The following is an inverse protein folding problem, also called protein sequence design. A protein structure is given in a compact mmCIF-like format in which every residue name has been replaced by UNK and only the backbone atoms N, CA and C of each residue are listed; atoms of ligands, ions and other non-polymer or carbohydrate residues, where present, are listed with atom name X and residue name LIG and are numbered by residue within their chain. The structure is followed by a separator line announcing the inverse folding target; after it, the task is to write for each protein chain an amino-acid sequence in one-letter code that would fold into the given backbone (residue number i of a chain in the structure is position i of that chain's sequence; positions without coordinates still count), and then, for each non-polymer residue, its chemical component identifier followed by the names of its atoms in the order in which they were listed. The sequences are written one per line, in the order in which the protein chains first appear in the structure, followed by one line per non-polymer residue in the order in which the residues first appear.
data_IF_504844127326
#
_entry.id   IF_504844127326
#
_cell.length_a   1.000
_cell.length_b   1.000
_cell.length_c   1.000
_cell.angle_alpha   90.00
_cell.angle_beta   90.00
_cell.angle_gamma   90.00
#
_symmetry.space_group_name_H-M   'P 1'
#
loop_
_entity.id
_entity.type
_entity.pdbx_description
1 polymer ?
#
# COMPACT_ATOMS: atom_id res chain seq x y z
N UNK A 1 27.96 23.78 8.85
CA UNK A 1 26.45 23.86 9.85
C UNK A 1 26.52 22.11 10.07
N UNK A 2 25.69 21.58 11.35
CA UNK A 2 25.23 20.55 11.68
C UNK A 2 24.00 20.00 10.34
N UNK A 3 24.69 18.51 9.99
CA UNK A 3 23.38 17.81 9.29
C UNK A 3 22.84 17.49 10.08
N UNK A 4 21.23 18.18 9.06
CA UNK A 4 20.12 17.88 9.23
C UNK A 4 19.40 16.77 9.35
N UNK A 5 18.74 15.70 10.86
CA UNK A 5 18.13 14.88 11.06
C UNK A 5 17.10 14.79 10.47
N UNK A 6 16.46 13.39 9.36
CA UNK A 6 15.06 13.95 9.15
C UNK A 6 14.23 12.26 9.32
N UNK A 7 13.55 11.85 10.17
CA UNK A 7 12.70 10.74 10.32
C UNK A 7 11.70 10.58 9.26
N UNK A 8 11.99 9.82 8.28
CA UNK A 8 10.41 8.72 7.77
C UNK A 8 10.22 7.75 8.08
N UNK A 9 8.53 8.05 8.83
CA UNK A 9 8.17 6.51 9.23
C UNK A 9 7.32 5.91 8.20
N UNK A 10 7.56 4.91 7.80
CA UNK A 10 7.59 3.62 6.63
C UNK A 10 8.13 3.71 5.35
N UNK A 11 8.29 2.77 5.14
CA UNK A 11 9.22 2.06 3.84
C UNK A 11 9.01 1.72 2.87
N UNK A 12 7.83 2.25 2.66
CA UNK A 12 6.93 2.39 1.17
C UNK A 12 7.65 3.13 0.15
N UNK A 13 6.94 2.75 -1.02
CA UNK A 13 8.10 3.47 -2.47
C UNK A 13 7.19 4.99 -1.45
N UNK A 14 6.96 6.07 -1.06
CA UNK A 14 6.51 7.17 -0.60
C UNK A 14 7.84 7.69 -0.06
N UNK A 15 8.13 6.96 1.10
CA UNK A 15 9.32 7.22 1.68
C UNK A 15 10.49 6.82 1.08
N UNK A 16 10.67 5.46 0.52
CA UNK A 16 11.86 5.61 -0.48
C UNK A 16 12.28 6.13 -1.27
N UNK A 17 11.32 7.19 -1.76
CA UNK A 17 11.80 8.02 -2.95
C UNK A 17 12.30 9.42 -2.07
N UNK A 18 11.49 9.39 -1.20
CA UNK A 18 11.62 10.65 0.14
C UNK A 18 13.00 10.87 0.48
N UNK A 19 13.42 9.35 0.92
CA UNK A 19 15.06 9.21 1.55
C UNK A 19 15.86 9.22 0.48
N UNK A 20 15.96 8.95 -0.81
CA UNK A 20 16.55 9.22 -1.82
C UNK A 20 17.05 10.29 -2.33
N UNK A 21 15.95 11.05 -2.20
CA UNK A 21 15.86 12.75 -2.54
C UNK A 21 16.41 13.35 -1.00
N UNK A 22 15.88 13.19 0.08
CA UNK A 22 16.48 13.44 0.76
C UNK A 22 18.00 13.33 1.87
N UNK A 23 18.71 12.03 1.51
CA UNK A 23 19.52 11.11 1.76
C UNK A 23 21.02 11.97 1.55
N UNK A 24 20.81 12.67 0.18
CA UNK A 24 22.36 13.48 -0.64
C UNK A 24 22.78 14.89 0.67
N UNK A 25 21.62 15.28 1.28
CA UNK A 25 21.64 16.47 1.82
C UNK A 25 21.58 16.87 3.42
N UNK A 26 20.62 15.48 3.94
CA UNK A 26 20.46 15.57 5.15
C UNK A 26 21.00 13.64 6.21
N UNK A 27 20.91 13.69 7.08
CA UNK A 27 21.04 12.25 7.71
C UNK A 27 19.23 11.88 7.86
N UNK A 28 19.35 10.61 6.88
CA UNK A 28 17.86 10.03 6.86
C UNK A 28 17.73 8.66 7.76
N UNK A 29 16.68 8.73 8.14
CA UNK A 29 16.48 7.39 9.31
C UNK A 29 14.91 7.11 9.02
N UNK A 30 14.78 5.56 7.94
CA UNK A 30 13.10 5.12 7.56
C UNK A 30 13.00 4.21 8.96
N UNK A 31 12.07 4.19 9.34
CA UNK A 31 11.24 3.34 10.24
C UNK A 31 10.19 2.70 9.99
N UNK A 32 10.26 1.25 9.59
CA UNK A 32 9.59 0.49 9.02
C UNK A 32 8.68 -0.86 9.42
N UNK A 33 7.52 -1.04 10.06
CA UNK A 33 7.17 -1.69 10.85
C UNK A 33 7.01 -3.16 10.50
N UNK A 34 7.47 -3.32 9.22
CA UNK A 34 7.75 -4.69 8.45
C UNK A 34 8.06 -5.51 8.81
N UNK A 35 7.85 -6.55 9.11
CA UNK A 35 8.89 -8.19 10.12
C UNK A 35 9.49 -8.77 8.65
N UNK A 36 9.23 -7.86 7.65
CA UNK A 36 10.07 -8.79 6.16
C UNK A 36 10.54 -7.78 5.61
N UNK A 37 10.91 -6.36 6.25
CA UNK A 37 11.50 -5.60 5.89
C UNK A 37 10.68 -4.69 4.66
N UNK A 38 11.32 -3.11 4.45
CA UNK A 38 10.07 -2.19 3.67
C UNK A 38 9.70 -3.02 2.11
N UNK A 39 8.61 -2.11 2.11
CA UNK A 39 7.74 -2.42 0.77
C UNK A 39 6.11 -1.45 1.66
N UNK A 40 5.66 -1.71 2.27
CA UNK A 40 4.19 -1.38 2.60
C UNK A 40 3.45 -2.12 1.47
N UNK A 41 2.43 -1.20 1.04
CA UNK A 41 1.30 -2.61 0.14
C UNK A 41 1.82 -2.92 -1.53
N UNK A 42 3.04 -2.40 -1.65
CA UNK A 42 4.01 -2.99 -2.85
C UNK A 42 4.47 -4.35 -2.05
N UNK A 43 3.62 -5.06 -1.48
CA UNK A 43 3.87 -6.38 -0.92
C UNK A 43 3.85 -7.72 -1.83
N UNK A 44 5.09 -8.62 -1.36
CA UNK A 44 5.46 -9.79 -2.23
C UNK A 44 5.06 -11.32 -1.28
N UNK A 45 4.91 -12.45 -1.89
CA UNK A 45 5.01 -13.62 -0.74
C UNK A 45 5.54 -14.36 -1.89
N UNK A 46 6.48 -14.99 -1.22
CA UNK A 46 6.96 -16.13 -1.44
C UNK A 46 6.84 -17.27 -0.62
N UNK A 47 6.30 -18.73 -1.06
CA UNK A 47 5.91 -19.63 -0.12
C UNK A 47 6.13 -21.20 -0.94
N UNK A 48 6.86 -21.56 -0.08
CA UNK A 48 7.21 -23.15 0.16
C UNK A 48 6.32 -23.74 -0.69
N UNK A 49 6.58 -24.33 -1.52
CA UNK A 49 5.27 -25.00 -2.41
C UNK A 49 4.99 -26.73 -1.70
N UNK A 50 5.76 -27.40 -0.72
CA UNK A 50 5.29 -28.24 0.01
C UNK A 50 4.70 -28.17 1.35
N UNK A 51 5.40 -27.22 2.21
CA UNK A 51 5.00 -26.84 3.46
C UNK A 51 3.54 -25.71 3.86
N UNK A 52 3.80 -24.77 2.41
CA UNK A 52 2.88 -23.48 2.25
C UNK A 52 3.56 -22.98 3.36
N UNK A 53 4.95 -22.81 3.73
CA UNK A 53 5.72 -22.21 4.96
C UNK A 53 5.44 -20.54 3.84
N UNK A 54 5.68 -19.82 4.44
CA UNK A 54 5.72 -18.43 4.15
C UNK A 54 7.22 -18.01 4.00
N UNK A 55 8.15 -18.18 2.95
CA UNK A 55 10.06 -17.82 3.05
C UNK A 55 10.16 -16.20 2.81
N UNK A 56 11.22 -15.90 4.19
CA UNK A 56 11.25 -14.47 3.90
C UNK A 56 12.63 -14.49 3.57
N UNK A 57 12.85 -14.47 2.31
CA UNK A 57 13.95 -14.93 1.48
C UNK A 57 13.91 -13.88 -0.13
N UNK A 58 14.69 -12.88 -0.35
CA UNK A 58 15.05 -12.61 -1.47
C UNK A 58 15.43 -13.31 -2.67
N UNK A 59 16.05 -14.56 -2.59
CA UNK A 59 16.55 -15.84 -3.60
C UNK A 59 15.72 -16.60 -3.86
N UNK A 60 14.09 -16.84 -3.88
CA UNK A 60 13.47 -17.92 -3.83
C UNK A 60 13.68 -19.61 -4.35
N UNK A 61 13.73 -20.64 -3.42
CA UNK A 61 14.06 -21.82 -3.98
C UNK A 61 13.65 -22.56 -5.44
N UNK A 62 14.22 -23.14 -6.13
CA UNK A 62 13.15 -23.39 -7.75
C UNK A 62 11.93 -23.78 -6.97
N UNK A 63 10.89 -23.18 -7.60
CA UNK A 63 10.01 -24.10 -7.26
C UNK A 63 8.61 -23.23 -6.67
N UNK A 64 8.83 -21.98 -5.90
CA UNK A 64 8.71 -21.44 -5.33
C UNK A 64 7.62 -20.81 -5.43
N UNK A 65 5.97 -20.73 -4.89
CA UNK A 65 5.16 -19.97 -5.21
C UNK A 65 5.36 -18.51 -5.06
N UNK A 66 4.82 -17.64 -5.70
CA UNK A 66 5.47 -16.35 -5.72
C UNK A 66 4.47 -15.17 -6.10
N UNK A 67 3.93 -14.47 -5.35
CA UNK A 67 2.74 -13.28 -5.22
C UNK A 67 2.58 -12.27 -4.82
N UNK A 68 2.56 -11.20 -5.77
CA UNK A 68 2.67 -9.76 -5.64
C UNK A 68 1.08 -9.79 -5.09
N UNK A 69 0.78 -9.42 -3.88
CA UNK A 69 -0.54 -9.81 -3.51
C UNK A 69 -1.28 -8.25 -2.87
N UNK A 70 -0.27 -7.22 -3.01
CA UNK A 70 -0.65 -5.51 -2.96
C UNK A 70 -1.05 -5.24 -4.45
N UNK A 71 0.04 -4.33 -4.24
CA UNK A 71 -0.04 -3.61 -5.80
C UNK A 71 0.74 -4.39 -6.90
N UNK A 72 -0.30 -4.02 -7.75
CA UNK A 72 0.17 -5.06 -9.03
C UNK A 72 1.32 -4.90 -10.52
N UNK A 73 1.45 -3.83 -10.14
CA UNK A 73 2.15 -2.89 -11.53
C UNK A 73 1.86 -1.10 -11.18
N UNK A 74 3.14 -0.72 -11.52
CA UNK A 74 2.70 0.30 -11.74
C UNK A 74 2.93 1.11 -12.80
N UNK A 75 2.27 2.44 -13.16
CA UNK A 75 1.97 3.17 -14.27
C UNK A 75 3.00 4.84 -14.15
N UNK A 76 3.51 5.34 -15.24
CA UNK A 76 4.20 6.13 -15.50
C UNK A 76 3.44 7.54 -16.14
N UNK A 77 2.54 7.76 -15.84
CA UNK A 77 2.06 8.80 -16.34
C UNK A 77 2.69 10.18 -16.57
N UNK A 78 3.02 10.77 -15.08
CA UNK A 78 3.71 11.90 -15.00
C UNK A 78 4.91 12.36 -15.57
N UNK A 79 5.62 12.94 -15.82
CA UNK A 79 7.05 13.26 -16.56
C UNK A 79 8.14 12.89 -15.10
N UNK A 80 8.12 13.16 -14.62
CA UNK A 80 8.57 12.79 -13.35
C UNK A 80 8.67 11.55 -13.24
N UNK A 81 7.03 10.86 -12.79
CA UNK A 81 7.29 9.36 -12.55
C UNK A 81 7.80 8.68 -13.83
N UNK A 82 7.59 9.11 -15.23
CA UNK A 82 9.02 8.58 -16.20
C UNK A 82 10.16 8.20 -16.16
N UNK A 83 10.71 9.60 -15.53
CA UNK A 83 12.15 10.16 -15.68
C UNK A 83 12.62 8.70 -14.24
N UNK A 84 11.61 8.81 -13.17
CA UNK A 84 11.63 7.84 -11.96
C UNK A 84 11.84 6.13 -12.67
N UNK A 85 11.44 5.83 -13.31
CA UNK A 85 10.74 4.78 -14.09
C UNK A 85 11.78 4.21 -14.75
N UNK A 86 12.26 5.09 -15.60
CA UNK A 86 13.36 4.99 -16.36
C UNK A 86 14.86 4.63 -15.89
N UNK A 87 14.82 5.57 -14.69
CA UNK A 87 16.39 5.29 -13.90
C UNK A 87 16.22 3.73 -13.15
N UNK A 88 14.81 3.32 -12.84
CA UNK A 88 15.04 2.19 -12.11
C UNK A 88 15.20 1.33 -13.20
N UNK A 89 14.51 1.14 -14.25
CA UNK A 89 14.76 0.13 -15.26
C UNK A 89 16.19 0.13 -15.67
N UNK A 90 17.40 1.00 -16.00
CA UNK A 90 18.68 1.17 -16.40
C UNK A 90 18.94 0.58 -14.54
N UNK A 91 18.71 0.66 -14.12
CA UNK A 91 19.26 0.01 -12.64
C UNK A 91 19.04 -1.41 -12.59
N UNK A 92 17.64 -2.19 -13.63
CA UNK A 92 17.33 -3.27 -13.41
C UNK A 92 16.53 -3.60 -11.75
N UNK A 93 15.54 -2.26 -11.64
CA UNK A 93 15.08 -2.29 -10.04
C UNK A 93 13.75 -3.08 -10.74
N UNK A 94 12.98 -2.16 -12.11
CA UNK A 94 11.88 -2.65 -12.53
C UNK A 94 12.12 -2.73 -14.05
N UNK A 95 10.98 -3.61 -14.39
CA UNK A 95 10.83 -3.76 -15.74
C UNK A 95 9.45 -3.55 -16.37
N UNK A 96 9.42 -3.29 -17.98
CA UNK A 96 8.05 -3.56 -18.57
C UNK A 96 7.03 -4.46 -18.60
N UNK A 97 6.33 -4.44 -18.03
CA UNK A 97 5.22 -6.11 -17.90
C UNK A 97 4.87 -5.70 -18.95
N UNK A 98 5.35 -7.00 -20.16
CA UNK A 98 4.92 -7.14 -21.51
C UNK A 98 3.75 -8.41 -21.58
N UNK A 99 2.75 -8.32 -20.22
CA UNK A 99 1.56 -8.83 -20.53
C UNK A 99 0.79 -8.95 -21.61
N UNK A 100 -0.35 -9.95 -22.05
CA UNK A 100 -1.61 -9.57 -22.25
C UNK A 100 -2.48 -9.56 -21.98
N UNK A 101 -3.22 -8.37 -21.99
CA UNK A 101 -4.26 -7.47 -20.75
C UNK A 101 -5.56 -7.71 -21.74
N UNK A 102 -6.58 -8.19 -20.52
CA UNK A 102 -8.21 -8.05 -21.14
C UNK A 102 -8.90 -7.68 -20.54
N UNK A 103 -10.31 -8.13 -20.89
CA UNK A 103 -11.48 -7.65 -20.07
C UNK A 103 -11.90 -9.06 -20.45
N UNK A 104 -13.04 -9.01 -19.46
CA UNK A 104 -14.16 -10.32 -19.04
C UNK A 104 -15.05 -9.86 -18.32
N UNK A 105 -16.22 -9.98 -19.21
CA UNK A 105 -17.76 -9.34 -18.75
C UNK A 105 -18.12 -7.87 -19.41
N UNK A 106 -19.57 -7.55 -19.55
CA UNK A 106 -19.62 -6.30 -20.19
C UNK A 106 -19.68 -4.78 -18.72
N UNK A 107 -19.69 -3.84 -19.61
CA UNK A 107 -19.46 -2.40 -18.37
C UNK A 107 -18.41 -2.54 -17.83
N UNK A 108 -17.12 -3.34 -18.11
CA UNK A 108 -16.13 -3.73 -17.06
C UNK A 108 -15.16 -1.90 -17.36
N UNK A 109 -15.09 -1.13 -16.04
CA UNK A 109 -14.15 -0.21 -16.56
C UNK A 109 -12.54 -0.46 -16.23
N UNK A 110 -11.69 0.24 -16.93
CA UNK A 110 -10.38 -0.44 -16.60
C UNK A 110 -9.73 -0.08 -15.38
N UNK A 111 -9.56 -1.63 -15.20
CA UNK A 111 -8.04 -1.81 -13.65
C UNK A 111 -7.70 -0.51 -13.34
N UNK A 112 -7.88 0.58 -12.22
CA UNK A 112 -7.70 2.11 -12.39
C UNK A 112 -5.82 1.91 -12.32
N UNK A 113 -5.38 0.95 -12.56
CA UNK A 113 -4.00 0.82 -13.11
C UNK A 113 -3.47 0.96 -14.88
N UNK A 114 -4.47 -0.16 -15.53
CA UNK A 114 -4.28 0.36 -16.82
C UNK A 114 -4.39 1.18 -17.36
N UNK A 115 -3.53 1.53 -18.33
CA UNK A 115 -3.43 2.62 -19.14
C UNK A 115 -4.53 2.23 -20.40
N UNK A 116 -5.20 3.44 -20.82
CA UNK A 116 -6.06 3.19 -21.95
C UNK A 116 -5.18 3.92 -23.33
N UNK A 117 -4.00 3.81 -23.17
CA UNK A 117 -2.97 3.84 -24.24
C UNK A 117 -2.07 2.87 -23.97
N UNK A 118 -1.65 2.86 -25.38
CA UNK A 118 -0.44 1.56 -25.37
C UNK A 118 1.18 1.98 -24.59
N UNK A 119 0.74 2.94 -23.43
CA UNK A 119 1.93 3.14 -22.27
C UNK A 119 1.96 1.97 -21.54
N UNK A 120 3.71 1.77 -21.07
CA UNK A 120 3.69 0.84 -20.82
C UNK A 120 3.45 0.59 -19.06
N UNK A 121 3.55 -0.74 -18.76
CA UNK A 121 3.14 -0.61 -17.35
C UNK A 121 4.34 -1.57 -16.74
N UNK A 122 4.90 -1.01 -15.36
CA UNK A 122 5.89 -1.29 -14.97
C UNK A 122 5.90 -2.27 -13.95
N UNK A 123 6.77 -3.73 -13.60
CA UNK A 123 6.28 -4.39 -12.62
C UNK A 123 8.20 -4.40 -11.76
N UNK A 124 8.20 -4.72 -10.04
CA UNK A 124 9.54 -4.85 -9.90
C UNK A 124 10.15 -6.18 -10.25
N UNK A 125 11.31 -6.24 -10.79
CA UNK A 125 11.70 -7.34 -11.04
C UNK A 125 12.11 -8.89 -9.84
N UNK A 126 11.63 -9.15 -10.06
CA UNK A 126 11.58 -10.62 -8.78
C UNK A 126 10.33 -10.03 -7.30
N UNK A 127 9.52 -8.92 -8.29
CA UNK A 127 8.25 -8.90 -6.86
C UNK A 127 8.07 -7.37 -6.92
N UNK A 128 7.02 -6.79 -6.88
CA UNK A 128 6.56 -5.38 -6.77
C UNK A 128 7.53 -4.72 -5.40
N UNK A 129 7.88 -5.43 -3.82
CA UNK A 129 8.49 -5.35 -2.83
C UNK A 129 9.89 -4.85 -3.15
N UNK A 130 10.26 -5.36 -4.44
CA UNK A 130 11.50 -4.84 -4.41
C UNK A 130 12.32 -3.39 -5.33
N UNK A 131 11.09 -2.96 -5.33
CA UNK A 131 10.94 -1.54 -5.98
C UNK A 131 11.49 -0.59 -4.75
N UNK A 132 10.77 -0.55 -3.78
CA UNK A 132 11.33 0.39 -2.52
C UNK A 132 12.25 -0.16 -1.76
N UNK A 133 12.50 -1.27 -1.31
CA UNK A 133 13.72 -1.57 -1.43
C UNK A 133 15.12 -1.55 -2.01
N UNK A 134 14.37 -1.34 -2.96
CA UNK A 134 16.07 -1.33 -3.62
C UNK A 134 16.59 -0.02 -3.88
N UNK A 135 15.13 1.11 -3.96
CA UNK A 135 15.40 2.80 -4.15
C UNK A 135 15.80 2.97 -2.59
N UNK A 136 15.32 2.35 -1.49
CA UNK A 136 15.92 2.46 -0.12
C UNK A 136 17.49 2.05 -0.12
N UNK A 137 17.57 1.23 -0.24
CA UNK A 137 19.06 0.76 -0.45
C UNK A 137 19.96 0.94 -0.94
N UNK A 138 20.09 1.81 -2.02
CA UNK A 138 20.69 2.91 -3.24
C UNK A 138 20.67 4.55 -2.48
N UNK A 139 19.74 4.51 -1.41
CA UNK A 139 19.59 6.40 -0.94
C UNK A 139 20.47 6.87 -0.37
N UNK A 140 21.51 5.68 0.67
CA UNK A 140 21.84 5.70 1.71
C UNK A 140 21.63 6.35 3.09
N UNK A 141 20.55 6.14 3.37
CA UNK A 141 19.66 6.13 4.33
C UNK A 141 19.70 4.56 5.35
N UNK A 142 20.14 5.23 6.98
CA UNK A 142 19.67 4.53 7.47
C UNK A 142 18.33 3.95 7.85
N UNK A 143 17.90 2.43 7.25
CA UNK A 143 16.95 1.67 7.58
C UNK A 143 16.85 0.84 8.79
N UNK A 144 15.52 1.03 9.67
CA UNK A 144 15.09 0.43 10.85
C UNK A 144 13.67 -0.29 10.94
N UNK A 145 14.08 -1.48 10.12
CA UNK A 145 13.54 -2.21 9.88
C UNK A 145 12.60 -3.35 10.95
N UNK A 146 11.43 -3.67 10.97
CA UNK A 146 10.62 -4.45 12.34
C UNK A 146 10.83 -3.63 13.10
N UNK A 147 10.46 -2.04 13.66
CA UNK A 147 10.59 -0.49 14.09
C UNK A 147 9.05 -0.23 13.94
N UNK A 148 7.79 -0.63 14.78
CA UNK A 148 6.88 0.19 14.76
C UNK A 148 6.96 1.91 15.60
N UNK A 149 6.83 3.05 14.83
CA UNK A 149 6.69 4.42 15.35
C UNK A 149 4.90 4.08 15.82
N UNK A 150 4.89 4.30 17.50
CA UNK A 150 3.17 4.16 17.86
C UNK A 150 3.02 5.71 18.12
N UNK A 151 4.07 6.77 18.02
CA UNK A 151 3.51 7.78 18.17
C UNK A 151 5.16 9.21 18.10
N UNK A 152 4.68 10.08 18.18
CA UNK A 152 5.02 11.50 18.31
C UNK A 152 5.19 12.50 19.42
N UNK A 153 6.95 12.98 19.97
CA UNK A 153 6.95 13.88 20.87
C UNK A 153 7.79 15.08 20.37
N UNK A 154 6.87 15.94 20.67
CA UNK A 154 7.27 17.81 20.44
C UNK A 154 8.62 17.65 21.81
N UNK A 155 10.06 17.87 21.66
CA UNK A 155 11.04 17.78 22.39
C UNK A 155 11.83 19.41 21.93
N UNK A 156 12.50 19.86 23.70
CA UNK A 156 13.09 21.22 22.79
C UNK A 156 14.16 20.88 22.68
N UNK A 157 15.24 21.99 21.62
CA UNK A 157 16.38 21.42 20.93
C UNK A 157 17.03 21.80 22.37
N UNK A 158 18.12 21.27 22.52
CA UNK A 158 19.08 21.00 23.62
C UNK A 158 20.09 22.36 23.54
N UNK A 159 20.48 22.67 22.30
CA UNK A 159 21.40 24.15 22.02
C UNK A 159 20.72 25.41 21.55
N UNK A 160 19.42 25.27 22.32
CA UNK A 160 18.13 26.30 22.10
C UNK A 160 17.29 26.53 20.68
N UNK A 161 17.68 25.79 19.46
CA UNK A 161 17.32 25.58 18.41
C UNK A 161 15.99 25.41 18.18
N UNK A 162 15.28 25.48 16.95
CA UNK A 162 13.81 25.09 16.84
C UNK A 162 13.73 23.74 17.43
N UNK A 163 12.31 23.71 18.07
CA UNK A 163 12.23 22.52 18.69
C UNK A 163 12.22 21.45 17.76
N UNK A 164 12.45 19.82 18.34
CA UNK A 164 12.60 18.69 18.02
C UNK A 164 12.01 17.51 17.45
N UNK A 165 11.56 16.47 17.20
CA UNK A 165 10.64 15.26 17.21
C UNK A 165 11.45 14.55 17.97
N UNK A 166 11.10 13.53 18.58
CA UNK A 166 11.23 12.57 19.15
C UNK A 166 10.27 11.53 19.29
N UNK A 167 10.76 10.70 17.91
CA UNK A 167 9.92 9.23 17.70
C UNK A 167 9.74 8.52 18.64
N UNK A 168 7.92 7.76 19.01
CA UNK A 168 8.22 7.02 20.34
C UNK A 168 7.83 5.63 20.06
N UNK A 169 8.19 4.68 20.03
CA UNK A 169 8.28 3.31 19.44
C UNK A 169 8.02 2.35 20.86
N UNK A 170 7.20 1.10 20.31
CA UNK A 170 7.20 -0.48 20.74
C UNK A 170 8.23 -1.05 19.93
N UNK A 171 9.01 -1.65 20.65
CA UNK A 171 9.88 -2.51 19.91
C UNK A 171 9.08 -3.91 20.15
N UNK A 172 8.95 -4.74 19.12
CA UNK A 172 8.49 -5.91 18.49
C UNK A 172 7.22 -6.32 18.33
N UNK A 173 6.65 -6.79 18.02
CA UNK A 173 5.53 -7.67 16.91
C UNK A 173 4.28 -6.95 17.94
N UNK A 174 4.33 -6.30 18.67
CA UNK A 174 2.85 -6.03 19.25
C UNK A 174 1.84 -5.38 18.33
N UNK A 175 0.94 -6.12 18.01
CA UNK A 175 -0.20 -6.15 17.00
C UNK A 175 -0.80 -4.35 17.69
N UNK A 176 -1.58 -3.58 16.60
CA UNK A 176 -2.47 -2.37 16.86
C UNK A 176 -3.46 -2.86 17.60
N UNK A 177 -3.92 -2.60 18.95
CA UNK A 177 -4.76 -2.36 19.33
C UNK A 177 -5.46 -1.12 19.53
N UNK A 178 -6.61 -1.22 19.03
CA UNK A 178 -7.02 0.71 19.58
C UNK A 178 -7.59 0.39 20.42
N UNK A 179 -7.38 -0.27 21.39
CA UNK A 179 -7.79 0.39 22.98
C UNK A 179 -7.01 1.44 24.24
N UNK A 180 -7.54 1.78 24.79
CA UNK A 180 -7.51 2.60 25.84
C UNK A 180 -5.56 2.40 26.42
N UNK A 181 -5.36 0.96 26.62
CA UNK A 181 -4.45 0.54 27.04
C UNK A 181 -3.06 0.87 26.20
N UNK A 182 -3.52 0.24 24.87
CA UNK A 182 -2.27 0.55 23.62
C UNK A 182 -2.10 2.00 23.22
N UNK A 183 -2.74 2.74 23.28
CA UNK A 183 -2.85 4.49 23.49
C UNK A 183 -1.63 4.81 24.81
N UNK A 184 -2.26 4.20 25.97
CA UNK A 184 -1.41 4.91 27.16
C UNK A 184 -0.27 4.44 26.93
N UNK A 185 0.07 2.96 26.75
CA UNK A 185 1.30 2.17 26.46
C UNK A 185 2.19 3.05 25.27
N UNK A 186 1.48 3.31 23.99
CA UNK A 186 2.37 4.40 23.07
C UNK A 186 2.85 5.27 23.68
N UNK A 187 1.59 5.82 24.34
CA UNK A 187 2.62 7.48 25.09
C UNK A 187 3.27 7.41 25.84
N UNK A 188 3.81 6.23 26.90
CA UNK A 188 4.89 6.52 27.43
C UNK A 188 5.82 5.43 26.63
N UNK A 189 5.79 5.19 25.40
CA UNK A 189 7.03 4.62 25.27
C UNK A 189 7.82 5.31 25.36
N UNK A 190 9.40 4.60 25.02
CA UNK A 190 10.84 4.88 24.59
C UNK A 190 10.85 6.03 23.53
N UNK A 191 11.55 6.84 23.72
CA UNK A 191 12.13 7.37 22.55
C UNK A 191 13.05 6.52 21.35
N UNK A 192 12.40 6.85 20.05
CA UNK A 192 13.63 6.04 19.13
C UNK A 192 14.60 6.70 18.63
N UNK A 193 15.55 6.46 19.57
CA UNK A 193 17.70 7.30 19.58
C UNK A 193 16.79 8.50 19.53
N UNK A 194 18.07 9.68 19.25
CA UNK A 194 18.10 11.06 19.23
C UNK A 194 17.20 11.52 18.74
N UNK A 195 16.25 13.15 18.99
CA UNK A 195 15.78 13.52 18.34
C UNK A 195 16.29 13.95 16.80
N UNK A 196 14.89 14.20 15.95
CA UNK A 196 14.70 14.53 14.49
C UNK A 196 14.44 16.26 13.84
N UNK A 197 15.10 17.17 13.53
CA UNK A 197 14.80 18.31 13.16
C UNK A 197 13.32 18.24 12.19
N UNK A 198 13.31 16.97 11.59
CA UNK A 198 12.11 16.73 10.66
C UNK A 198 11.46 15.44 10.30
N UNK A 199 10.34 15.63 10.16
CA UNK A 199 9.44 14.31 10.21
C UNK A 199 8.61 14.03 9.11
N UNK A 200 8.39 13.10 8.52
CA UNK A 200 7.89 13.08 7.17
C UNK A 200 6.78 11.64 7.85
N UNK A 201 5.56 11.38 7.75
CA UNK A 201 5.25 10.52 7.89
C UNK A 201 4.57 9.81 6.49
N UNK A 202 4.64 8.74 6.69
CA UNK A 202 4.00 8.11 4.71
C UNK A 202 3.75 7.01 5.38
N UNK A 203 3.59 6.21 6.32
CA UNK A 203 2.88 5.19 7.09
C UNK A 203 1.11 5.53 6.99
N UNK A 204 -0.03 4.99 6.36
CA UNK A 204 -1.75 5.78 6.56
C UNK A 204 -2.03 5.11 8.25
N UNK A 205 -1.35 4.22 8.73
CA UNK A 205 -1.62 4.11 10.19
C UNK A 205 -1.18 5.14 11.02
N UNK A 206 -0.35 6.22 10.76
CA UNK A 206 0.20 7.44 11.70
C UNK A 206 -1.43 8.80 11.05
N UNK A 207 -2.00 8.10 10.43
CA UNK A 207 -3.04 9.17 10.14
C UNK A 207 -4.48 8.58 10.95
N UNK A 208 -4.72 7.67 11.51
CA UNK A 208 -5.45 7.17 12.49
C UNK A 208 -5.43 8.44 13.96
N UNK A 209 -6.70 8.04 14.56
CA UNK A 209 -7.10 8.79 16.02
C UNK A 209 -6.31 8.25 17.01
N UNK A 210 -6.28 7.10 16.74
CA UNK A 210 -5.40 6.70 18.18
C UNK A 210 -4.04 6.94 17.82
N UNK A 211 -3.60 7.04 17.26
CA UNK A 211 -1.90 7.67 16.60
C UNK A 211 -1.74 8.61 17.28
N UNK A 212 -2.63 9.74 16.66
CA UNK A 212 -2.62 11.17 17.15
C UNK A 212 -2.75 11.42 18.67
N UNK A 213 -3.93 10.35 19.38
CA UNK A 213 -3.94 10.23 21.06
C UNK A 213 -2.57 10.09 21.45
N UNK A 214 -1.66 9.64 21.15
CA UNK A 214 -1.07 8.99 21.13
C UNK A 214 0.68 10.13 21.07
N UNK A 215 0.48 10.98 20.48
CA UNK A 215 1.16 11.68 19.91
C UNK A 215 1.01 13.32 20.78
N UNK A 216 2.03 13.54 20.96
CA UNK A 216 2.24 15.09 21.67
C UNK A 216 2.63 16.27 20.88
N UNK A 217 2.18 16.94 20.60
CA UNK A 217 2.30 18.27 19.42
C UNK A 217 2.47 18.06 18.49
N UNK A 218 1.61 16.98 17.54
CA UNK A 218 1.25 17.47 16.57
C UNK A 218 -0.02 18.39 15.99
N UNK A 219 -0.11 18.94 15.19
CA UNK A 219 -0.71 20.20 15.13
C UNK A 219 -1.80 19.77 14.96
N UNK A 220 -3.36 20.08 15.58
CA UNK A 220 -4.98 19.31 15.33
C UNK A 220 -5.36 19.92 14.07
N UNK A 221 -4.90 20.63 13.29
CA UNK A 221 -5.68 21.16 12.10
C UNK A 221 -4.71 20.39 11.10
N UNK A 222 -3.13 19.91 11.15
CA UNK A 222 -3.07 18.76 10.47
C UNK A 222 -3.23 17.63 10.42
N UNK A 223 -3.99 16.93 11.57
CA UNK A 223 -3.92 15.37 11.98
C UNK A 223 -5.48 15.41 11.54
N UNK A 224 -6.15 16.60 11.60
CA UNK A 224 -8.22 16.52 11.14
C UNK A 224 -7.65 15.83 9.20
N UNK A 225 -6.94 17.00 8.65
CA UNK A 225 -6.78 17.45 7.08
C UNK A 225 -6.22 15.86 7.06
N UNK A 226 -5.64 14.82 7.51
CA UNK A 226 -5.35 13.20 6.72
C UNK A 226 -6.30 12.36 8.04
N UNK A 227 -6.85 12.69 8.85
CA UNK A 227 -8.45 11.58 9.60
C UNK A 227 -9.18 11.68 9.03
N UNK A 228 -9.76 12.94 8.00
CA UNK A 228 -10.60 12.74 6.93
C UNK A 228 -10.84 12.10 5.61
N UNK A 229 -9.52 11.24 5.64
CA UNK A 229 -9.61 10.38 4.05
C UNK A 229 -10.20 9.43 4.42
N UNK A 230 -11.05 9.05 3.34
CA UNK A 230 -11.67 7.81 3.37
C UNK A 230 -10.67 7.10 2.74
N UNK A 231 -10.89 5.67 3.39
CA UNK A 231 -10.03 4.32 2.95
C UNK A 231 -10.73 3.31 2.44
N UNK A 232 -10.45 2.39 1.60
CA UNK A 232 -11.26 1.71 0.59
C UNK A 232 -10.25 0.50 0.85
N UNK A 233 -11.26 -0.16 1.06
CA UNK A 233 -10.64 -1.96 1.18
C UNK A 233 -10.87 -2.73 0.43
N UNK A 234 -9.38 -3.41 0.31
CA UNK A 234 -9.64 -4.73 -0.34
C UNK A 234 -9.67 -6.06 0.49
N UNK A 235 -10.13 -7.16 -0.67
CA UNK A 235 -9.23 -8.35 -0.38
C UNK A 235 -8.13 -9.02 -1.49
N UNK A 236 -7.62 -9.62 -1.56
CA UNK A 236 -6.65 -10.71 -2.13
C UNK A 236 -6.48 -12.06 -2.23
N UNK A 237 -6.49 -12.74 -2.99
CA UNK A 237 -6.35 -14.58 -2.78
C UNK A 237 -5.25 -14.81 -3.78
N UNK A 238 -4.84 -15.11 -3.07
CA UNK A 238 -3.27 -15.88 -4.05
C UNK A 238 -3.22 -17.19 -4.43
N UNK A 239 -3.77 -17.62 -5.68
CA UNK A 239 -4.55 -19.03 -5.86
C UNK A 239 -2.81 -19.78 -6.78
N UNK A 240 -2.68 -20.88 -6.70
CA UNK A 240 -1.38 -22.00 -7.36
C UNK A 240 -2.44 -22.94 -8.02
N UNK A 241 -2.31 -23.28 -9.42
CA UNK A 241 -2.62 -24.30 -9.84
C UNK A 241 -1.51 -25.30 -10.32
N UNK A 242 -2.05 -26.62 -10.03
CA UNK A 242 -1.36 -27.50 -10.20
C UNK A 242 -0.11 -27.53 -11.98
N UNK A 243 -1.00 -27.44 -12.81
CA UNK A 243 -1.02 -27.31 -14.39
C UNK A 243 -1.63 -25.75 -14.64
N UNK A 244 -0.71 -25.51 -15.65
CA UNK A 244 -1.83 -23.97 -16.17
C UNK A 244 -3.13 -23.66 -16.85
N UNK A 245 -3.51 -23.00 -16.58
CA UNK A 245 -5.34 -22.54 -16.64
C UNK A 245 -5.53 -22.81 -18.19
N UNK A 246 -4.34 -22.39 -19.00
CA UNK A 246 -4.67 -22.64 -20.73
C UNK A 246 -5.48 -21.22 -21.11
N UNK A 247 -4.84 -20.31 -20.08
CA UNK A 247 -5.66 -18.69 -20.48
C UNK A 247 -4.32 -17.96 -21.18
N UNK A 248 -5.01 -17.20 -22.24
CA UNK A 248 -3.98 -16.12 -23.59
C UNK A 248 -3.40 -15.27 -22.87
N UNK A 249 -4.45 -14.62 -21.31
CA UNK A 249 -4.05 -13.47 -20.54
C UNK A 249 -3.24 -13.88 -19.52
N UNK A 250 -2.24 -12.82 -19.28
CA UNK A 250 -1.92 -12.28 -18.03
C UNK A 250 -2.17 -11.69 -16.89
N UNK A 251 -3.33 -10.71 -17.94
CA UNK A 251 -3.63 -9.49 -16.55
C UNK A 251 -5.34 -9.83 -16.67
N UNK A 252 -6.33 -9.69 -16.52
CA UNK A 252 -7.17 -9.77 -16.57
C UNK A 252 -8.17 -8.84 -15.57
N UNK A 253 -9.32 -7.88 -15.92
CA UNK A 253 -9.82 -6.83 -16.10
C UNK A 253 -10.96 -7.57 -15.85
N UNK A 254 -11.85 -7.24 -14.45
CA UNK A 254 -13.65 -7.79 -14.91
C UNK A 254 -14.94 -6.73 -14.86
N UNK A 255 -15.63 -7.22 -15.48
CA UNK A 255 -16.99 -6.42 -15.80
C UNK A 255 -17.47 -5.96 -14.47
N UNK A 256 -18.45 -5.11 -14.36
CA UNK A 256 -19.24 -4.51 -13.10
C UNK A 256 -20.13 -5.59 -12.70
N UNK A 257 -20.38 -5.79 -11.30
CA UNK A 257 -20.95 -6.70 -10.41
C UNK A 257 -20.38 -7.93 -10.22
N UNK A 258 -18.64 -8.18 -10.81
CA UNK A 258 -18.19 -9.33 -10.33
C UNK A 258 -17.23 -9.33 -9.04
N UNK A 259 -17.30 -10.05 -8.02
CA UNK A 259 -16.31 -10.11 -6.93
C UNK A 259 -15.06 -9.46 -7.40
N UNK A 260 -14.37 -9.80 -8.35
CA UNK A 260 -12.84 -10.20 -8.57
C UNK A 260 -12.88 -8.75 -9.52
N UNK A 261 -11.72 -7.64 -9.18
CA UNK A 261 -11.54 -6.61 -10.16
C UNK A 261 -10.53 -6.96 -11.01
N UNK A 262 -10.02 -7.36 -10.21
CA UNK A 262 -8.23 -7.65 -11.23
C UNK A 262 -7.73 -9.10 -10.67
N UNK A 263 -7.28 -9.56 -12.09
CA UNK A 263 -6.54 -11.03 -11.88
C UNK A 263 -5.09 -10.75 -12.92
N UNK A 264 -4.21 -11.38 -12.05
CA UNK A 264 -2.63 -11.50 -13.11
C UNK A 264 -1.77 -12.84 -12.46
N UNK A 265 -1.44 -13.07 -13.98
CA UNK A 265 -0.53 -14.04 -13.66
C UNK A 265 1.21 -13.48 -13.08
N UNK A 266 1.97 -14.24 -12.35
CA UNK A 266 2.81 -14.39 -11.73
C UNK A 266 3.72 -14.58 -12.92
N UNK A 267 3.69 -15.73 -13.35
CA UNK A 267 4.91 -16.02 -14.46
C UNK A 267 4.88 -15.11 -15.50
N UNK A 268 4.13 -14.25 -16.12
CA UNK A 268 4.29 -13.26 -17.04
C UNK A 268 5.11 -12.07 -16.33
N UNK A 269 5.57 -11.82 -15.11
CA UNK A 269 6.28 -10.97 -14.56
C UNK A 269 7.74 -10.89 -14.64
N UNK A 270 8.49 -10.35 -15.24
CA UNK A 270 9.93 -10.31 -15.18
C UNK A 270 10.36 -10.63 -13.67
N UNK A 271 11.09 -11.87 -13.34
CA UNK A 271 11.82 -12.20 -12.53
C UNK A 271 10.74 -13.31 -11.74
N UNK A 272 10.33 -13.53 -12.23
CA UNK A 272 9.04 -14.44 -11.68
C UNK A 272 8.56 -15.54 -12.74
N UNK A 273 9.22 -15.71 -13.66
CA UNK A 273 8.94 -16.63 -14.80
C UNK A 273 9.50 -18.34 -14.48
N UNK A 274 9.85 -18.49 -13.28
CA UNK A 274 10.24 -19.94 -12.37
C UNK A 274 9.06 -20.60 -11.97
N UNK A 275 8.89 -21.76 -11.66
CA UNK A 275 7.86 -22.46 -10.63
C UNK A 275 7.25 -23.63 -11.76
N UNK A 276 6.88 -24.64 -11.02
CA UNK A 276 6.51 -25.35 -11.39
C UNK A 276 4.52 -25.72 -11.47
N UNK A 277 3.71 -24.62 -11.06
CA UNK A 277 2.98 -24.10 -10.54
C UNK A 277 2.66 -22.88 -10.97
N UNK A 278 1.25 -22.60 -11.60
CA UNK A 278 0.79 -21.37 -11.89
C UNK A 278 0.11 -20.28 -10.98
N UNK A 279 0.92 -19.42 -10.73
CA UNK A 279 0.57 -18.88 -9.61
C UNK A 279 -0.41 -17.40 -9.88
N UNK A 280 -1.65 -17.20 -9.63
CA UNK A 280 -2.41 -15.59 -9.38
C UNK A 280 -2.60 -15.21 -8.49
N UNK A 281 -2.91 -13.84 -8.69
CA UNK A 281 -3.55 -13.01 -7.81
C UNK A 281 -4.66 -12.48 -8.21
N UNK A 282 -5.25 -12.72 -7.33
CA UNK A 282 -7.29 -12.02 -7.30
C UNK A 282 -7.33 -10.94 -6.21
N UNK A 283 -7.82 -9.68 -7.09
CA UNK A 283 -8.00 -8.58 -6.04
C UNK A 283 -9.63 -8.13 -6.00
N UNK A 284 -10.14 -8.30 -5.02
CA UNK A 284 -11.77 -7.93 -4.63
C UNK A 284 -11.89 -6.31 -5.47
N UNK A 285 -13.47 -6.27 -6.07
CA UNK A 285 -13.81 -5.08 -5.80
C UNK A 285 -14.40 -3.99 -4.41
N UNK A 286 -14.39 -3.07 -4.51
CA UNK A 286 -14.35 -2.61 -3.17
C UNK A 286 -15.88 -2.97 -2.52
N UNK A 287 -17.08 -3.40 -3.64
CA UNK A 287 -18.33 -3.75 -2.87
C UNK A 287 -18.11 -5.03 -2.30
N UNK A 288 -17.44 -5.95 -3.10
CA UNK A 288 -17.03 -7.10 -2.46
C UNK A 288 -16.64 -6.94 -1.12
N UNK A 289 -15.58 -6.15 -1.00
CA UNK A 289 -14.97 -5.90 0.80
C UNK A 289 -15.73 -4.88 1.54
N UNK A 290 -16.39 -4.28 1.31
CA UNK A 290 -17.59 -3.84 2.05
C UNK A 290 -18.36 -4.55 2.49
N UNK A 291 -18.88 -5.78 1.59
CA UNK A 291 -19.96 -6.62 2.02
C UNK A 291 -18.83 -7.71 3.53
N UNK A 292 -17.85 -8.42 2.97
CA UNK A 292 -16.80 -9.15 3.57
C UNK A 292 -16.97 -8.44 5.06
N UNK A 293 -16.51 -6.75 4.89
CA UNK A 293 -16.20 -6.85 6.62
C UNK A 293 -17.61 -6.00 7.47
N UNK A 294 -18.51 -6.05 6.43
CA UNK A 294 -19.44 -5.49 7.22
C UNK A 294 -19.83 -7.01 7.87
N UNK A 295 -19.98 -8.15 7.20
CA UNK A 295 -20.47 -9.65 7.64
C UNK A 295 -19.27 -9.93 8.87
N UNK A 296 -18.53 -9.82 9.05
CA UNK A 296 -17.18 -10.04 10.13
C UNK A 296 -16.43 -8.43 9.94
N UNK A 297 -16.92 -7.49 11.00
CA UNK A 297 -16.12 -6.53 11.40
C UNK A 297 -14.70 -6.75 11.93
N UNK A 298 -13.99 -6.04 11.75
CA UNK A 298 -12.83 -5.73 12.20
C UNK A 298 -12.82 -4.96 13.50
N UNK A 299 -13.83 -4.51 14.33
CA UNK A 299 -13.51 -3.49 15.18
C UNK A 299 -15.10 -3.98 16.26
N UNK A 300 -14.55 -4.17 17.59
CA UNK A 300 -15.23 -4.66 18.41
C UNK A 300 -16.63 -3.36 18.49
N UNK A 301 -17.83 -4.13 18.26
CA UNK A 301 -18.90 -2.77 18.20
C UNK A 301 -18.79 -1.91 19.93
N UNK A 302 -18.85 -2.29 20.85
CA UNK A 302 -18.71 -2.36 21.99
C UNK A 302 -17.58 -1.55 22.45
N UNK A 303 -16.30 -1.87 22.07
CA UNK A 303 -14.39 -1.62 22.67
C UNK A 303 -14.43 -0.65 21.59
N UNK A 304 -14.44 -0.75 20.44
CA UNK A 304 -13.87 -0.29 19.55
C UNK A 304 -12.53 -1.09 19.32
N UNK A 305 -12.01 -1.84 19.74
CA UNK A 305 -10.94 -3.19 19.58
C UNK A 305 -11.34 -3.89 18.39
N UNK A 306 -9.49 -3.69 17.77
CA UNK A 306 -9.44 -4.70 16.59
C UNK A 306 -9.45 -5.44 16.89
N UNK A 307 -10.27 -6.33 15.90
CA UNK A 307 -10.14 -7.77 15.88
C UNK A 307 -9.22 -8.06 14.53
N UNK A 308 -8.58 -8.48 14.48
CA UNK A 308 -7.42 -9.57 13.35
C UNK A 308 -8.45 -10.21 13.12
N UNK A 309 -8.12 -10.26 11.75
CA UNK A 309 -9.08 -11.50 11.12
C UNK A 309 -7.81 -12.41 10.93
N UNK A 310 -8.81 -13.75 10.99
CA UNK A 310 -7.88 -14.99 11.81
C UNK A 310 -7.97 -15.64 9.60
N UNK A 311 -6.62 -15.71 9.74
CA UNK A 311 -6.27 -16.58 8.58
C UNK A 311 -6.98 -17.90 8.04
N UNK A 312 -7.79 -18.81 8.62
CA UNK A 312 -9.07 -19.60 8.99
C UNK A 312 -9.96 -18.99 8.24
N UNK A 313 -10.84 -17.63 8.70
CA UNK A 313 -11.50 -16.63 7.73
C UNK A 313 -11.15 -16.38 6.64
N UNK A 314 -9.89 -16.08 6.20
CA UNK A 314 -9.72 -15.30 4.95
C UNK A 314 -9.73 -16.58 4.04
N UNK A 315 -9.12 -17.89 4.42
CA UNK A 315 -8.61 -19.09 3.28
C UNK A 315 -10.16 -20.08 3.38
N UNK A 316 -11.50 -19.77 4.20
CA UNK A 316 -12.59 -20.63 4.60
C UNK A 316 -13.75 -19.73 3.50
N UNK A 317 -13.62 -18.43 3.57
CA UNK A 317 -14.59 -17.58 3.40
C UNK A 317 -14.10 -16.53 1.64
N UNK A 318 -13.69 -15.22 2.18
CA UNK A 318 -13.07 -14.04 0.66
C UNK A 318 -12.08 -15.10 0.30
N UNK A 319 -11.44 -16.46 0.32
CA UNK A 319 -10.26 -16.73 -0.85
C UNK A 319 -10.68 -17.84 -1.54
N UNK A 320 -11.66 -18.37 -1.23
CA UNK A 320 -12.82 -19.46 -1.95
C UNK A 320 -14.02 -18.67 -2.87
N UNK A 321 -14.51 -17.28 -2.09
CA UNK A 321 -15.42 -16.90 -3.26
C UNK A 321 -14.89 -16.16 -4.35
N UNK A 322 -13.25 -15.47 -4.37
CA UNK A 322 -12.87 -14.98 -5.27
C UNK A 322 -12.80 -16.12 -6.07
N UNK A 323 -11.75 -17.27 -6.07
CA UNK A 323 -11.22 -18.29 -6.72
C UNK A 323 -12.76 -19.06 -7.78
N UNK A 324 -13.96 -19.12 -7.32
CA UNK A 324 -15.38 -19.36 -7.76
C UNK A 324 -15.70 -18.55 -8.91
N UNK A 325 -15.48 -17.08 -8.54
CA UNK A 325 -15.92 -15.95 -9.63
C UNK A 325 -14.69 -15.54 -10.57
N UNK A 326 -13.65 -16.16 -10.04
CA UNK A 326 -12.30 -15.86 -10.94
C UNK A 326 -12.81 -17.12 -12.25
N UNK A 327 -12.51 -18.38 -11.21
CA UNK A 327 -12.82 -19.54 -12.70
C UNK A 327 -14.10 -19.80 -13.41
N UNK A 328 -15.22 -18.93 -12.65
CA UNK A 328 -16.95 -19.15 -13.14
C UNK A 328 -16.33 -18.00 -14.69
N UNK A 329 -16.18 -16.97 -14.25
CA UNK A 329 -15.67 -15.66 -15.38
C UNK A 329 -14.80 -16.33 -16.45
N UNK A 330 -13.57 -16.62 -16.43
CA UNK A 330 -12.60 -17.73 -17.35
C UNK A 330 -12.67 -18.86 -17.75
N UNK A 331 -14.06 -19.51 -17.70
CA UNK A 331 -14.64 -20.72 -18.16
C UNK A 331 -14.15 -20.50 -19.46
N UNK A 332 -15.16 -19.80 -20.00
CA UNK A 332 -14.68 -19.86 -21.53
C UNK A 332 -13.90 -19.42 -22.04
N UNK A 333 -12.65 -18.75 -21.61
CA UNK A 333 -11.38 -18.06 -22.17
C UNK A 333 -10.58 -19.64 -22.47
N UNK A 334 -10.71 -21.02 -21.84
CA UNK A 334 -10.16 -21.83 -21.16
C UNK A 334 -10.72 -23.15 -22.63
N UNK A 335 -9.48 -23.92 -22.63
CA UNK A 335 -10.15 -25.15 -23.85
C UNK A 335 -11.00 -25.55 -23.65
N UNK A 336 -11.89 -25.88 -24.43
CA UNK A 336 -13.59 -26.20 -23.93
C UNK A 336 -13.54 -27.27 -23.10
N UNK A 337 -12.82 -28.57 -23.15
CA UNK A 337 -12.68 -30.04 -22.07
C UNK A 337 -11.64 -30.28 -21.84
N UNK A 338 -10.89 -28.73 -21.39
CA UNK A 338 -9.67 -29.35 -20.57
C UNK A 338 -10.41 -29.05 -19.00
N UNK A 339 -10.06 -30.16 -17.89
CA UNK A 339 -10.63 -29.86 -16.85
C UNK A 339 -9.50 -28.67 -15.72
N UNK A 340 -10.74 -28.04 -14.97
CA UNK A 340 -9.87 -27.40 -14.02
C UNK A 340 -8.64 -27.46 -13.47
N UNK A 341 -7.77 -27.54 -13.49
CA UNK A 341 -6.34 -27.64 -12.64
C UNK A 341 -6.53 -27.79 -11.09
N UNK A 342 -6.35 -28.87 -10.62
CA UNK A 342 -6.08 -28.38 -9.39
C UNK A 342 -5.59 -27.58 -8.72
N UNK A 343 -6.38 -26.59 -7.27
CA UNK A 343 -6.04 -25.93 -6.91
C UNK A 343 -4.83 -26.57 -5.71
N UNK A 344 -3.15 -26.18 -5.71
CA UNK A 344 -2.24 -27.18 -4.94
C UNK A 344 -2.18 -25.38 -3.81
N UNK A 345 -2.44 -24.23 -3.82
CA UNK A 345 -2.39 -23.13 -2.88
C UNK A 345 -2.99 -22.27 -3.21
N UNK A 346 -4.06 -22.01 -1.72
CA UNK A 346 -4.90 -20.89 -1.60
C UNK A 346 -4.51 -20.38 -0.14
N UNK A 347 -4.51 -19.15 -0.46
CA UNK A 347 -4.65 -17.85 0.74
C UNK A 347 -5.08 -16.55 0.94
N UNK A 348 -6.02 -16.16 1.36
CA UNK A 348 -6.89 -14.76 1.52
C UNK A 348 -5.83 -13.58 2.14
N UNK A 349 -5.36 -12.35 1.61
CA UNK A 349 -5.36 -11.57 2.12
C UNK A 349 -5.93 -10.02 2.34
N UNK A 350 -6.29 -9.52 3.38
CA UNK A 350 -7.25 -8.38 3.55
C UNK A 350 -6.48 -7.07 4.09
N UNK A 351 -6.50 -6.28 3.17
CA UNK A 351 -5.59 -4.60 3.07
C UNK A 351 -6.85 -3.61 3.49
N UNK A 352 -7.56 -3.34 4.82
CA UNK A 352 -8.24 -2.73 4.95
C UNK A 352 -7.96 -1.32 4.74
N UNK A 353 -6.81 -1.09 4.49
CA UNK A 353 -6.66 0.83 3.78
C UNK A 353 -5.54 0.56 2.78
N UNK A 354 -6.07 -0.81 1.59
CA UNK A 354 -5.49 -0.74 0.10
C UNK A 354 -5.74 0.42 -0.36
N UNK A 355 -6.83 1.39 -0.55
CA UNK A 355 -6.53 2.86 -1.72
C UNK A 355 -6.95 3.49 -0.55
N UNK A 356 -6.75 5.04 -0.59
CA UNK A 356 -7.81 6.17 -0.39
C UNK A 356 -8.74 6.45 -1.92
N UNK A 357 -9.95 6.88 -0.53
CA UNK A 357 -10.63 7.73 -1.70
C UNK A 357 -10.55 7.99 -2.49
N UNK A 358 -11.43 8.71 -3.48
CA UNK A 358 -10.69 9.63 -4.18
C UNK A 358 -11.38 11.46 -3.79
N UNK A 359 -10.40 12.21 -4.12
CA UNK A 359 -10.70 13.25 -3.01
C UNK A 359 -11.29 14.37 -3.63
N UNK A 360 -11.43 14.63 -4.96
CA UNK A 360 -11.45 15.61 -5.67
C UNK A 360 -13.26 15.37 -6.75
N UNK A 361 -13.34 14.18 -6.16
CA UNK A 361 -14.99 13.86 -6.75
C UNK A 361 -15.86 14.62 -6.14
N UNK A 362 -16.60 15.83 -6.25
CA UNK A 362 -17.52 16.37 -5.26
C UNK A 362 -18.03 16.06 -3.96
N UNK A 363 -17.30 16.24 -3.59
CA UNK A 363 -17.47 16.14 -1.85
C UNK A 363 -17.75 14.46 -1.33
N UNK A 364 -18.67 14.25 -0.31
CA UNK A 364 -19.32 13.09 -0.26
C UNK A 364 -20.17 12.45 -1.31
N UNK A 365 -20.39 12.84 -2.26
CA UNK A 365 -20.91 12.41 -3.52
C UNK A 365 -20.58 11.72 -4.12
N UNK A 366 -18.70 11.73 -4.21
CA UNK A 366 -17.81 11.00 -4.95
C UNK A 366 -17.63 9.60 -3.91
N UNK A 367 -17.51 9.49 -2.91
CA UNK A 367 -17.84 8.17 -2.17
C UNK A 367 -19.10 7.66 -2.38
N UNK A 368 -20.31 8.27 -2.96
CA UNK A 368 -21.18 8.06 -3.33
C UNK A 368 -22.23 7.36 -2.03
N UNK A 369 -23.47 7.85 -1.70
CA UNK A 369 -23.94 7.57 -1.04
C UNK A 369 -24.91 6.67 -1.06
N UNK A 370 -24.19 5.57 -0.81
CA UNK A 370 -25.06 4.08 -0.64
C UNK A 370 -25.69 3.39 0.70
N UNK A 371 -26.68 2.60 0.32
CA UNK A 371 -27.22 2.03 1.29
C UNK A 371 -26.54 1.14 2.39
N UNK A 372 -25.79 2.08 3.12
CA UNK A 372 -24.97 1.59 4.39
C UNK A 372 -23.62 2.54 4.68
N UNK A 373 -23.70 2.69 5.51
CA UNK A 373 -22.18 2.92 5.82
C UNK A 373 -21.55 1.94 6.85
N UNK A 374 -20.14 1.62 6.32
CA UNK A 374 -19.13 0.35 6.60
C UNK A 374 -18.54 1.37 7.22
N UNK A 375 -17.57 1.29 8.60
CA UNK A 375 -16.42 1.85 9.43
C UNK A 375 -15.67 0.79 9.30
N UNK A 376 -14.58 1.68 8.62
CA UNK A 376 -13.02 0.89 8.25
C UNK A 376 -12.48 1.52 9.00
N UNK A 377 -11.85 1.13 9.98
CA UNK A 377 -11.25 1.72 11.15
C UNK A 377 -11.87 2.79 11.73
N UNK A 378 -11.38 3.82 11.50
CA UNK A 378 -11.73 4.98 12.65
C UNK A 378 -12.65 5.99 11.31
N UNK A 379 -12.59 5.48 10.26
CA UNK A 379 -13.67 6.42 9.07
C UNK A 379 -14.53 6.04 8.86
N UNK A 380 -15.66 6.37 8.63
CA UNK A 380 -16.95 6.03 7.80
C UNK A 380 -16.38 5.99 6.22
N UNK A 381 -16.83 4.45 5.92
CA UNK A 381 -17.27 4.12 4.60
C UNK A 381 -18.61 4.33 4.14
N UNK A 382 -18.87 4.65 3.08
CA UNK A 382 -20.11 4.86 2.76
C UNK A 382 -20.25 4.38 0.92
N UNK A 383 -21.20 2.63 1.11
CA UNK A 383 -21.05 2.11 -0.30
C UNK A 383 -21.67 2.87 -1.10
N UNK A 384 -21.32 3.07 -2.30
CA UNK A 384 -21.44 3.66 -3.15
C UNK A 384 -22.13 3.39 -4.13
N UNK A 385 -23.17 4.22 -4.91
CA UNK A 385 -24.30 3.71 -5.98
C UNK A 385 -24.21 5.34 -6.61
N UNK A 386 -23.60 5.63 -7.55
CA UNK A 386 -23.11 4.37 -8.74
C UNK A 386 -21.36 4.35 -7.68
N UNK A 387 -21.02 3.20 -8.75
CA UNK A 387 -20.08 2.76 -7.61
C UNK A 387 -18.64 3.43 -7.67
N UNK A 388 -17.49 3.47 -7.42
CA UNK A 388 -16.40 4.65 -6.60
C UNK A 388 -15.79 4.61 -8.17
N UNK A 389 -15.41 6.10 -8.70
CA UNK A 389 -14.64 6.18 -9.75
C UNK A 389 -13.59 6.75 -9.68
N UNK A 390 -12.28 5.95 -9.88
CA UNK A 390 -10.53 6.41 -9.18
C UNK A 390 -10.33 7.38 -10.57
N UNK A 391 -11.24 7.76 -11.56
CA UNK A 391 -11.23 8.37 -12.33
C UNK A 391 -10.44 9.78 -11.95
N UNK A 392 -9.29 10.51 -12.62
CA UNK A 392 -8.98 11.47 -12.09
C UNK A 392 -9.09 13.14 -12.71
N UNK A 393 -9.65 13.53 -11.55
CA UNK A 393 -9.75 15.13 -12.24
C UNK A 393 -8.76 16.02 -11.60
N UNK A 394 -8.08 16.74 -12.94
CA UNK A 394 -7.31 17.43 -13.10
C UNK A 394 -7.04 17.87 -11.53
N UNK A 395 -5.33 17.94 -10.88
CA UNK A 395 -5.17 18.83 -9.75
C UNK A 395 -5.44 19.99 -10.05
N UNK A 396 -6.37 20.82 -9.37
CA UNK A 396 -5.65 22.66 -9.83
C UNK A 396 -4.54 22.76 -9.26
N UNK A 397 -3.82 23.32 -10.40
CA UNK A 397 -2.32 23.82 -10.72
C UNK A 397 -1.72 24.45 -9.50
N UNK A 398 -0.51 24.18 -8.33
CA UNK A 398 -0.09 24.79 -7.84
C UNK A 398 -0.57 24.06 -6.60
N UNK A 399 -1.63 23.09 -6.31
CA UNK A 399 -1.91 22.28 -5.10
C UNK A 399 -0.71 21.43 -4.74
N UNK A 400 -0.13 21.38 -3.52
CA UNK A 400 0.82 20.30 -2.92
C UNK A 400 0.39 18.68 -2.44
N UNK A 401 0.68 17.84 -3.43
CA UNK A 401 0.72 16.30 -2.66
C UNK A 401 0.94 15.92 -1.85
N UNK A 402 0.95 16.78 -0.43
CA UNK A 402 1.06 16.40 0.90
C UNK A 402 0.67 17.34 1.38
N UNK A 403 0.16 16.82 3.09
CA UNK A 403 0.11 17.51 3.67
C UNK A 403 1.44 17.49 5.10
N UNK A 404 1.30 19.29 5.19
CA UNK A 404 2.51 19.56 6.14
C UNK A 404 1.80 20.34 7.06
N UNK A 405 2.70 20.74 8.15
CA UNK A 405 2.63 21.93 8.82
C UNK A 405 4.62 22.44 8.90
N UNK A 406 4.51 23.50 8.03
CA UNK A 406 6.24 23.46 7.88
C UNK A 406 6.96 24.49 8.85
N UNK A 407 6.31 24.76 9.72
CA UNK A 407 6.83 25.83 10.84
C UNK A 407 7.21 24.94 11.76
N UNK A 408 6.15 23.52 11.90
CA UNK A 408 6.42 22.21 12.92
C UNK A 408 7.36 21.65 12.53
N UNK A 409 7.31 21.86 11.02
CA UNK A 409 8.27 20.67 10.41
C UNK A 409 7.94 19.25 10.12
N UNK A 410 6.75 19.06 10.30
CA UNK A 410 6.12 17.72 10.52
C UNK A 410 5.21 17.32 9.02
N UNK A 411 5.20 16.86 7.84
CA UNK A 411 5.01 16.23 6.90
C UNK A 411 4.28 15.19 6.98
N UNK A 412 3.24 14.76 6.03
CA UNK A 412 2.38 13.81 5.54
C UNK A 412 2.23 13.47 4.14
N UNK A 413 3.27 12.63 3.56
CA UNK A 413 2.77 12.24 2.07
C UNK A 413 2.27 10.44 1.29
N UNK A 414 1.99 10.02 0.97
CA UNK A 414 1.68 9.18 0.24
C UNK A 414 0.13 9.46 -0.47
N UNK A 415 -0.32 8.53 -1.05
CA UNK A 415 -1.34 8.53 -2.11
C UNK A 415 -2.55 8.95 -1.29
N UNK A 416 -2.63 8.82 0.37
CA UNK A 416 -3.69 8.87 0.97
C UNK A 416 -3.44 10.50 0.98
N UNK A 417 -2.57 11.44 0.89
CA UNK A 417 -2.56 13.02 1.12
C UNK A 417 -2.58 13.51 -0.47
N UNK A 418 -2.67 12.75 -1.62
CA UNK A 418 -2.41 13.31 -2.80
C UNK A 418 -3.56 13.63 -3.25
N UNK A 419 -3.70 14.16 -4.21
CA UNK A 419 -4.81 14.61 -5.19
C UNK A 419 -4.64 13.92 -6.29
N UNK A 420 -3.95 13.11 -6.42
CA UNK A 420 -3.75 11.96 -8.09
C UNK A 420 -4.81 11.03 -7.71
N UNK A 421 -4.67 9.90 -8.79
CA UNK A 421 -5.39 8.67 -9.06
C UNK A 421 -4.67 7.90 -7.68
N UNK A 422 -5.15 7.42 -6.81
CA UNK A 422 -4.43 6.42 -5.92
C UNK A 422 -3.59 5.51 -6.59
N UNK A 423 -2.19 5.22 -5.48
CA UNK A 423 -1.82 4.04 -6.01
C UNK A 423 -0.26 4.24 -6.19
N UNK A 424 0.93 3.43 -6.93
CA UNK A 424 1.96 3.42 -6.93
C UNK A 424 2.79 5.03 -7.56
N UNK A 425 2.45 5.82 -8.36
CA UNK A 425 2.70 6.89 -9.04
C UNK A 425 2.29 8.12 -7.84
N UNK A 426 1.15 8.18 -7.44
CA UNK A 426 0.53 9.29 -6.60
C UNK A 426 1.27 9.30 -5.37
N UNK A 427 2.15 7.93 -4.64
CA UNK A 427 2.52 7.44 -3.75
C UNK A 427 3.89 8.44 -3.63
N UNK A 428 5.01 7.72 -4.55
CA UNK A 428 6.01 8.57 -5.41
C UNK A 428 5.86 9.63 -5.75
N UNK A 429 5.48 10.33 -6.48
CA UNK A 429 5.07 11.36 -6.54
C UNK A 429 5.02 12.34 -5.24
N UNK A 430 3.97 11.93 -4.25
CA UNK A 430 3.90 12.17 -3.03
C UNK A 430 4.87 13.13 -2.12
N UNK A 431 5.87 11.82 -1.90
CA UNK A 431 7.02 11.52 -1.55
C UNK A 431 8.41 12.69 -1.81
N UNK A 432 8.16 12.63 -3.41
CA UNK A 432 9.39 13.67 -3.64
C UNK A 432 8.71 15.04 -3.68
N UNK A 433 7.06 15.49 -3.40
CA UNK A 433 7.06 16.82 -3.42
C UNK A 433 7.53 17.05 -1.82
N UNK A 434 6.77 16.24 -1.11
CA UNK A 434 7.12 16.58 0.42
C UNK A 434 8.46 16.90 0.57
N UNK A 435 9.73 15.61 0.20
CA UNK A 435 11.25 16.00 -0.01
C UNK A 435 11.58 17.12 -0.43
N UNK A 436 11.17 17.60 -1.50
CA UNK A 436 11.61 18.70 -2.07
C UNK A 436 10.99 20.16 -0.51
N UNK A 437 9.59 20.20 -0.35
CA UNK A 437 9.52 21.56 0.56
C UNK A 437 10.32 20.76 1.52
N UNK A 438 10.78 20.18 2.42
CA UNK A 438 11.21 20.01 3.54
C UNK A 438 12.56 19.81 3.69
N UNK A 439 13.35 19.96 2.60
CA UNK A 439 14.85 20.61 1.94
C UNK A 439 14.77 22.81 2.19
N UNK A 440 14.00 22.60 1.27
CA UNK A 440 13.72 23.96 1.48
C UNK A 440 13.17 24.86 2.92
N UNK A 441 12.28 23.95 3.82
CA UNK A 441 12.10 24.40 5.41
C UNK A 441 13.29 24.18 6.16
N UNK A 442 13.72 23.47 5.46
CA UNK A 442 15.46 23.16 6.37
C UNK A 442 16.55 23.75 5.73
N UNK A 443 16.46 24.20 4.77
CA UNK A 443 17.59 24.90 4.31
C UNK A 443 18.96 24.75 3.34
N UNK A 444 18.24 23.05 2.75
CA UNK A 444 19.57 22.27 2.40
C UNK A 444 18.97 22.34 1.10
#
# INVERSE_FOLDING_TARGET
MPTRRVAIVGGGITGAVAASALAPVCEVHVYDQGRRGPGGRASHRTVDPSTHAVLATDAPPPGALEFDHGCQFLRADDARMRALAAEWVDRGICAAWRGRFGTVGDGASPFFGLPTSAAPVYVGVGGMHRVPRRVLEASGATVHAGVRVSGLRRVAAADGGPPQWALLGVGGAAAFHDTAEAVAAATEAAALGAPFDAVLLTDVSSSFANWHRASAGVPESLAARVRERVRVPLFAAMVAFAEPLGLALDGINFGDGAPVWWASRSQSKPGLEGGAAECWTLVSTPAFAVDEITAVPMQDAATGAFRPQEDSYLNSGPAPALLRAFTDAVAHLRPAEAPLPRVVYLQGQRWGSALPAPTDVGGRDATGRGAGTVRVLDVAYERSTPPLTFDRAPAAAGAADYAADEGERLFYAGDFTSRRAPGFEAAALSGLDAASALKRVLGV
#
